data_IF_747870367999
#
_entry.id   IF_747870367999
#
_cell.length_a   1.000
_cell.length_b   1.000
_cell.length_c   1.000
_cell.angle_alpha   90.00
_cell.angle_beta   90.00
_cell.angle_gamma   90.00
#
_symmetry.space_group_name_H-M   'P 1'
#
loop_
_entity.id
_entity.type
_entity.pdbx_description
1 polymer ?
#
# COMPACT_ATOMS: atom_id res chain seq x y z
N UNK A 1 -31.67 -3.62 8.76
CA UNK A 1 -30.65 -3.32 9.41
C UNK A 1 -30.46 -2.28 10.24
N UNK A 2 -31.29 -1.33 10.55
CA UNK A 2 -31.48 -0.04 11.15
C UNK A 2 -32.04 -0.40 12.66
N UNK A 3 -32.72 -1.49 12.80
CA UNK A 3 -33.87 -1.78 13.90
C UNK A 3 -32.57 -2.37 15.16
N UNK A 4 -31.04 -2.85 14.83
CA UNK A 4 -30.53 -3.70 15.75
C UNK A 4 -29.60 -2.86 15.89
N UNK A 5 -29.40 -1.56 15.75
CA UNK A 5 -28.36 -0.39 16.08
C UNK A 5 -29.51 -0.12 17.86
N UNK A 6 -30.63 0.54 17.42
CA UNK A 6 -31.32 1.37 18.39
C UNK A 6 -31.39 0.34 19.84
N UNK A 7 -31.55 -1.37 19.33
CA UNK A 7 -31.44 -1.48 20.89
C UNK A 7 -30.91 -1.90 22.01
N UNK A 8 -29.47 -2.19 20.94
CA UNK A 8 -28.33 -1.61 21.74
C UNK A 8 -27.90 -0.85 22.43
N UNK A 9 -28.29 0.68 21.86
CA UNK A 9 -28.15 1.90 22.62
C UNK A 9 -29.26 1.71 24.35
N UNK A 10 -30.27 1.18 24.26
CA UNK A 10 -31.26 1.29 25.55
C UNK A 10 -31.45 0.09 26.52
N UNK A 11 -30.05 -0.63 26.41
CA UNK A 11 -29.55 -1.73 27.43
C UNK A 11 -28.35 -1.14 28.57
N UNK A 12 -28.01 0.09 28.61
CA UNK A 12 -26.81 0.03 29.01
C UNK A 12 -27.19 0.64 30.68
N UNK A 13 -28.15 0.11 30.99
CA UNK A 13 -27.67 0.37 32.61
C UNK A 13 -26.60 -0.77 32.91
N UNK A 14 -25.56 -0.40 32.88
CA UNK A 14 -23.90 -0.83 32.80
C UNK A 14 -23.89 -1.09 34.29
N UNK A 15 -23.79 -2.59 34.03
CA UNK A 15 -23.16 -3.34 35.33
C UNK A 15 -21.74 -2.97 35.46
N UNK A 16 -21.69 -2.37 36.48
CA UNK A 16 -20.65 -1.38 36.78
C UNK A 16 -19.50 -2.57 37.53
N UNK A 17 -19.86 -3.32 38.20
CA UNK A 17 -20.09 -4.65 38.70
C UNK A 17 -18.62 -4.69 38.49
N UNK A 18 -17.71 -5.19 37.63
CA UNK A 18 -16.25 -5.34 37.10
C UNK A 18 -15.67 -4.11 37.05
N UNK A 19 -15.56 -2.69 36.65
CA UNK A 19 -15.05 -1.48 37.51
C UNK A 19 -14.52 -1.94 38.52
N UNK A 20 -13.29 -1.75 39.07
CA UNK A 20 -12.48 -1.65 40.47
C UNK A 20 -12.02 -0.25 40.07
N UNK A 21 -12.58 0.68 40.84
CA UNK A 21 -11.87 1.93 41.95
C UNK A 21 -10.79 1.82 43.16
N UNK A 22 -10.04 2.19 42.86
CA UNK A 22 -9.31 2.77 44.64
C UNK A 22 -9.18 3.84 44.67
N UNK A 23 -9.88 3.96 46.13
CA UNK A 23 -9.74 5.16 46.71
C UNK A 23 -8.20 5.35 47.65
N UNK A 24 -8.05 6.04 47.42
CA UNK A 24 -6.29 6.42 48.49
C UNK A 24 -6.53 8.37 49.18
N UNK A 25 -6.95 7.72 50.78
CA UNK A 25 -7.39 9.30 50.92
C UNK A 25 -6.61 8.86 52.88
N UNK A 26 -5.85 10.19 53.33
CA UNK A 26 -5.46 9.51 54.78
C UNK A 26 -6.87 9.69 55.57
N UNK A 27 -7.87 10.38 55.44
CA UNK A 27 -9.17 10.66 56.07
C UNK A 27 -10.22 9.79 55.75
N UNK A 28 -10.47 9.09 57.37
CA UNK A 28 -11.33 7.91 57.38
C UNK A 28 -12.51 8.13 56.98
N UNK A 29 -13.28 9.70 56.84
CA UNK A 29 -13.97 9.78 56.87
C UNK A 29 -14.57 10.18 55.57
N UNK A 30 -13.41 10.73 54.89
CA UNK A 30 -13.63 10.75 53.29
C UNK A 30 -13.52 9.31 52.54
N UNK A 31 -12.73 8.76 52.82
CA UNK A 31 -12.37 7.35 52.45
C UNK A 31 -13.76 6.62 52.47
N UNK A 32 -14.61 6.27 53.59
CA UNK A 32 -16.39 5.88 54.21
C UNK A 32 -17.25 6.47 53.36
N UNK A 33 -17.23 7.93 53.04
CA UNK A 33 -17.98 8.53 52.48
C UNK A 33 -18.24 8.08 50.70
N UNK A 34 -16.56 8.07 50.16
CA UNK A 34 -16.49 8.05 49.32
C UNK A 34 -16.74 6.77 48.31
N UNK A 35 -16.47 5.49 49.26
CA UNK A 35 -16.83 4.33 49.23
C UNK A 35 -17.73 3.95 49.06
N UNK A 36 -18.76 4.68 49.62
CA UNK A 36 -19.97 4.37 49.99
C UNK A 36 -20.88 4.92 48.65
N UNK A 37 -20.46 6.27 48.02
CA UNK A 37 -21.33 6.77 46.41
C UNK A 37 -20.64 5.59 46.00
N UNK A 38 -19.08 5.22 45.74
CA UNK A 38 -18.64 4.31 44.42
C UNK A 38 -19.72 3.07 44.50
N UNK A 39 -20.03 2.52 45.78
CA UNK A 39 -20.37 1.36 45.67
C UNK A 39 -21.96 1.37 45.63
N UNK A 40 -22.66 2.43 46.05
CA UNK A 40 -24.06 2.91 45.43
C UNK A 40 -24.51 2.95 43.42
N UNK A 41 -23.06 3.91 43.49
CA UNK A 41 -22.91 3.39 41.69
C UNK A 41 -22.69 2.08 40.83
N UNK A 42 -22.39 1.55 41.51
CA UNK A 42 -22.06 -0.33 41.11
C UNK A 42 -20.93 -0.46 41.15
N UNK A 43 -20.49 0.63 41.48
CA UNK A 43 -18.54 0.28 41.32
C UNK A 43 -17.84 -0.56 42.39
N UNK A 44 -17.13 -1.42 42.14
CA UNK A 44 -15.95 -1.95 43.25
C UNK A 44 -15.26 -1.11 43.79
N UNK A 45 -15.14 -1.12 45.41
CA UNK A 45 -14.34 -0.73 45.67
C UNK A 45 -13.05 -0.91 46.49
N UNK A 46 -11.78 -0.49 46.45
CA UNK A 46 -11.23 -0.63 47.43
C UNK A 46 -10.30 0.82 48.17
N UNK A 47 -9.86 0.58 48.72
CA UNK A 47 -9.24 2.03 49.95
C UNK A 47 -8.10 1.51 50.40
N UNK A 48 -7.30 2.60 50.77
CA UNK A 48 -6.21 3.03 51.36
C UNK A 48 -5.72 3.98 51.88
N UNK A 49 -5.43 4.29 53.05
CA UNK A 49 -4.87 5.00 53.79
C UNK A 49 -3.65 6.12 53.52
N UNK A 50 -2.64 6.00 52.66
CA UNK A 50 -1.38 6.31 52.33
C UNK A 50 -1.17 5.70 51.04
N UNK A 51 -0.06 6.50 50.28
CA UNK A 51 0.65 6.53 49.32
C UNK A 51 1.46 5.03 49.20
N UNK A 52 2.08 4.68 49.99
CA UNK A 52 2.98 3.48 50.33
C UNK A 52 1.89 2.50 49.71
N UNK A 53 1.15 2.57 50.79
CA UNK A 53 -0.26 1.17 50.90
C UNK A 53 -0.47 1.43 49.21
N UNK A 54 -0.78 2.70 49.11
CA UNK A 54 -1.50 2.65 47.28
C UNK A 54 -0.54 1.91 46.50
N UNK A 55 0.56 2.55 46.10
CA UNK A 55 1.72 1.63 45.27
C UNK A 55 1.73 0.11 45.54
N UNK A 56 1.59 -0.37 46.63
CA UNK A 56 2.08 -1.60 47.10
C UNK A 56 0.50 -2.36 46.49
N UNK A 57 -0.59 -1.98 46.64
CA UNK A 57 -1.99 -2.27 46.33
C UNK A 57 -1.35 -2.39 44.95
N UNK A 58 -1.60 -1.19 43.81
CA UNK A 58 -1.53 -0.93 42.70
C UNK A 58 -0.46 -2.09 41.68
N UNK A 59 0.86 -2.18 41.90
CA UNK A 59 1.63 -3.39 41.58
C UNK A 59 1.28 -4.76 41.61
N UNK A 60 0.36 -4.97 42.75
CA UNK A 60 -0.04 -6.37 43.37
C UNK A 60 -1.42 -6.05 42.14
N UNK A 61 -2.30 -6.04 41.90
CA UNK A 61 -3.18 -5.64 41.32
C UNK A 61 -3.41 -4.37 40.68
N UNK A 62 -3.61 -3.58 39.60
CA UNK A 62 -3.79 -2.18 38.82
C UNK A 62 -5.23 -2.06 38.95
N UNK A 63 -5.86 -1.16 39.56
CA UNK A 63 -7.33 -0.75 39.14
C UNK A 63 -7.85 -0.68 37.66
N UNK A 64 -9.16 -0.08 37.92
CA UNK A 64 -9.32 0.32 36.52
C UNK A 64 -9.50 2.01 36.55
N UNK A 65 -9.47 2.59 37.53
CA UNK A 65 -9.36 4.16 37.85
C UNK A 65 -8.67 4.48 39.09
N UNK A 66 -8.36 5.67 39.71
CA UNK A 66 -7.67 5.61 40.75
C UNK A 66 -8.06 6.71 41.38
N UNK A 67 -8.72 6.83 42.10
CA UNK A 67 -8.94 8.33 42.89
C UNK A 67 -7.70 8.95 44.25
N UNK A 68 -7.20 9.83 44.14
CA UNK A 68 -5.88 10.40 44.68
C UNK A 68 -6.24 11.38 45.57
N UNK A 69 -6.09 11.37 46.68
CA UNK A 69 -5.80 12.32 47.78
C UNK A 69 -4.39 13.16 47.46
N UNK A 70 -4.48 14.43 47.20
CA UNK A 70 -3.33 15.43 46.49
C UNK A 70 -2.76 15.42 48.08
N UNK A 71 -3.19 16.22 49.47
CA UNK A 71 -2.67 16.50 50.28
C UNK A 71 -2.42 14.96 51.47
N UNK A 72 -1.58 14.46 51.68
CA UNK A 72 -1.31 13.30 52.64
C UNK A 72 -0.16 13.44 53.05
N UNK A 73 0.16 12.50 54.22
CA UNK A 73 0.84 13.25 55.02
C UNK A 73 1.81 11.47 54.79
N UNK A 74 3.19 11.59 54.64
CA UNK A 74 4.25 11.24 54.08
C UNK A 74 4.27 11.03 52.55
N UNK A 75 3.78 10.09 52.03
CA UNK A 75 4.21 10.16 50.23
C UNK A 75 2.92 11.03 49.93
N UNK A 76 2.98 12.29 49.51
CA UNK A 76 1.40 13.19 48.92
C UNK A 76 1.64 12.62 47.40
N UNK A 77 -0.53 12.92 46.89
CA UNK A 77 -0.39 12.26 45.93
C UNK A 77 0.26 12.70 44.73
N UNK A 78 0.78 13.76 44.17
CA UNK A 78 1.42 14.32 43.31
C UNK A 78 2.97 13.17 42.98
N UNK A 79 3.41 12.94 44.52
CA UNK A 79 4.68 11.87 44.23
C UNK A 79 4.49 10.42 43.51
N UNK A 80 2.87 10.23 44.50
CA UNK A 80 2.35 8.99 43.89
C UNK A 80 2.86 8.54 42.33
N UNK A 81 1.92 9.95 41.98
CA UNK A 81 1.33 9.96 40.93
C UNK A 81 2.48 10.09 39.81
N UNK A 82 3.45 10.75 40.34
CA UNK A 82 5.31 10.80 39.49
C UNK A 82 5.20 9.56 39.47
N UNK A 83 5.53 8.38 40.30
CA UNK A 83 5.63 6.82 40.76
C UNK A 83 5.33 6.02 39.31
N UNK A 84 3.51 6.29 39.67
CA UNK A 84 3.21 5.52 38.78
C UNK A 84 3.29 5.88 37.42
N UNK A 85 3.36 7.09 36.81
CA UNK A 85 3.71 7.58 35.97
C UNK A 85 5.07 7.17 35.19
N UNK A 86 5.94 7.06 35.76
CA UNK A 86 7.28 6.62 35.30
C UNK A 86 7.62 5.26 35.82
N UNK A 87 6.59 4.40 35.58
CA UNK A 87 6.34 2.88 35.73
C UNK A 87 6.49 2.46 34.53
N UNK A 88 7.66 0.99 34.68
CA UNK A 88 8.06 0.50 33.21
C UNK A 88 6.53 -0.42 32.85
N UNK A 89 5.71 -0.90 33.56
CA UNK A 89 4.69 -1.50 33.35
C UNK A 89 3.46 -0.19 32.64
N UNK A 90 3.11 -0.64 31.25
CA UNK A 90 1.71 0.42 30.74
C UNK A 90 0.41 0.24 31.63
N UNK A 91 0.31 -1.36 32.39
CA UNK A 91 -0.48 -1.01 33.11
C UNK A 91 -0.71 -0.80 34.42
N UNK A 92 -0.28 -0.06 34.85
CA UNK A 92 0.46 0.95 36.25
C UNK A 92 0.70 2.37 35.27
N UNK A 93 1.32 2.34 34.52
CA UNK A 93 1.78 4.16 34.30
C UNK A 93 0.31 4.48 33.63
N UNK A 94 -0.48 3.45 32.98
CA UNK A 94 -1.63 4.31 32.41
C UNK A 94 -3.13 4.22 33.22
N UNK A 95 -3.09 4.04 34.64
CA UNK A 95 -4.08 4.26 35.65
C UNK A 95 -5.12 5.30 34.99
N UNK A 96 -5.80 5.50 34.96
CA UNK A 96 -6.76 6.99 34.76
C UNK A 96 -7.08 7.36 36.83
N UNK A 97 -6.69 9.17 36.65
CA UNK A 97 -6.21 9.08 37.90
C UNK A 97 -7.33 10.53 38.31
N UNK A 98 -8.07 10.54 38.98
CA UNK A 98 -8.59 12.13 39.62
C UNK A 98 -8.17 12.28 40.95
N UNK A 99 -7.44 13.01 41.16
CA UNK A 99 -6.92 14.16 42.30
C UNK A 99 -8.17 14.51 43.00
N UNK A 100 -8.07 14.21 44.22
CA UNK A 100 -8.71 15.12 45.19
C UNK A 100 -8.38 15.99 45.64
N UNK A 101 -8.41 17.61 45.60
CA UNK A 101 -7.93 18.35 46.28
C UNK A 101 -8.65 19.83 47.41
N UNK A 102 -8.06 20.14 48.03
CA UNK A 102 -8.77 21.00 48.84
C UNK A 102 -9.22 22.07 48.30
N UNK A 103 -10.69 22.55 48.29
CA UNK A 103 -10.87 23.91 48.05
C UNK A 103 -10.25 25.49 48.02
N UNK A 104 -9.75 26.00 46.33
CA UNK A 104 -9.47 27.01 47.01
C UNK A 104 -7.93 27.63 46.60
N UNK A 105 -7.22 26.83 45.84
CA UNK A 105 -6.04 27.28 44.84
C UNK A 105 -5.59 26.70 43.48
N UNK A 106 -6.08 28.07 42.57
CA UNK A 106 -5.75 27.78 40.84
C UNK A 106 -4.27 26.76 41.08
N UNK A 107 -3.43 27.14 41.86
CA UNK A 107 -2.29 26.31 42.12
C UNK A 107 -2.01 25.15 42.41
N UNK A 108 -3.07 24.17 43.29
CA UNK A 108 -3.49 23.46 43.33
C UNK A 108 -4.08 22.20 41.97
N UNK A 109 -4.90 23.12 41.31
CA UNK A 109 -5.51 21.92 39.87
C UNK A 109 -4.05 21.97 39.07
N UNK A 110 -3.39 23.44 39.04
CA UNK A 110 -2.33 23.30 37.78
C UNK A 110 -1.35 21.99 38.07
N UNK A 111 -1.09 22.33 39.18
CA UNK A 111 -0.20 21.65 40.02
C UNK A 111 -0.55 19.74 39.95
N UNK A 112 -1.91 19.64 40.13
CA UNK A 112 -2.37 18.07 39.96
C UNK A 112 -2.17 17.77 38.46
N UNK A 113 -2.53 18.58 37.30
CA UNK A 113 -2.48 18.07 35.75
C UNK A 113 -1.08 18.41 35.56
N UNK A 114 -0.30 18.81 36.52
CA UNK A 114 1.22 18.97 35.72
C UNK A 114 2.12 17.47 36.65
N UNK A 115 1.45 17.35 37.81
CA UNK A 115 2.15 15.81 37.99
C UNK A 115 1.49 14.56 37.17
N UNK A 116 0.72 14.78 36.42
CA UNK A 116 0.09 13.93 35.09
C UNK A 116 -1.13 13.20 35.49
N UNK A 117 -2.28 14.71 36.42
CA UNK A 117 -3.34 13.60 36.65
C UNK A 117 -4.28 13.82 35.33
N UNK A 118 -5.61 12.80 34.88
CA UNK A 118 -6.12 12.66 34.16
C UNK A 118 -7.34 13.67 34.30
N UNK A 119 -7.56 14.04 35.50
CA UNK A 119 -8.45 14.90 35.77
C UNK A 119 -8.33 15.25 37.66
N UNK A 120 -9.19 15.92 37.93
CA UNK A 120 -9.65 16.68 40.03
C UNK A 120 -10.40 16.88 39.51
N UNK A 121 -10.88 16.71 41.56
CA UNK A 121 -12.17 16.80 42.06
C UNK A 121 -12.31 17.68 43.38
N UNK A 122 -12.31 19.15 43.40
CA UNK A 122 -12.66 19.67 44.85
C UNK A 122 -13.39 19.27 45.90
N UNK A 123 -12.75 19.31 46.99
CA UNK A 123 -13.45 18.44 48.33
C UNK A 123 -14.03 20.04 49.34
N UNK A 124 -15.12 20.05 49.50
CA UNK A 124 -16.03 18.77 49.41
C UNK A 124 -16.49 17.96 48.30
N UNK A 125 -16.42 16.74 48.74
CA UNK A 125 -16.49 16.49 47.00
C UNK A 125 -18.31 16.04 47.28
N UNK A 126 -18.72 16.78 45.58
CA UNK A 126 -19.93 16.71 45.44
C UNK A 126 -20.20 14.83 43.97
N UNK A 127 -21.10 14.56 44.52
CA UNK A 127 -21.03 13.46 44.06
C UNK A 127 -21.82 13.04 42.53
N UNK A 128 -22.60 14.45 42.00
CA UNK A 128 -22.60 14.04 40.77
C UNK A 128 -21.72 14.72 40.10
N UNK A 129 -21.23 15.69 40.52
CA UNK A 129 -19.56 15.95 39.45
C UNK A 129 -18.44 14.43 39.74
N UNK A 130 -18.55 14.09 40.74
CA UNK A 130 -17.52 12.84 40.84
C UNK A 130 -17.75 11.75 39.91
N UNK A 131 -19.30 11.48 40.22
CA UNK A 131 -19.58 10.44 39.15
C UNK A 131 -19.16 11.17 37.54
N UNK A 132 -20.07 11.88 37.16
CA UNK A 132 -19.51 12.34 35.70
C UNK A 132 -18.21 12.61 35.28
N UNK A 133 -17.25 12.72 36.19
CA UNK A 133 -15.93 12.48 36.00
C UNK A 133 -15.06 11.40 36.16
N UNK A 134 -16.01 10.15 36.76
CA UNK A 134 -15.33 8.81 37.17
C UNK A 134 -15.65 8.30 35.44
N UNK A 135 -16.99 8.34 34.89
CA UNK A 135 -17.52 7.92 33.33
C UNK A 135 -16.99 8.67 32.14
N UNK A 136 -16.47 9.76 32.50
CA UNK A 136 -15.88 10.38 31.32
C UNK A 136 -14.39 9.97 31.09
N UNK A 137 -13.42 9.38 32.15
CA UNK A 137 -12.13 9.10 31.90
C UNK A 137 -12.48 7.23 32.04
N UNK A 138 -13.62 6.45 32.79
CA UNK A 138 -13.88 5.17 32.17
C UNK A 138 -14.39 5.13 30.40
N UNK A 139 -14.99 6.42 30.25
CA UNK A 139 -15.10 5.79 28.57
C UNK A 139 -14.01 6.25 27.89
N UNK A 140 -12.99 7.46 28.25
CA UNK A 140 -11.90 7.92 27.28
C UNK A 140 -10.99 6.36 27.90
N UNK A 141 -10.84 5.70 28.63
CA UNK A 141 -9.94 4.16 28.66
C UNK A 141 -10.44 3.35 27.54
N UNK A 142 -11.96 3.05 27.77
CA UNK A 142 -12.36 2.52 26.84
C UNK A 142 -12.16 2.50 24.94
N UNK A 143 -12.14 3.38 25.02
CA UNK A 143 -12.09 4.24 23.56
C UNK A 143 -10.81 4.17 23.44
N UNK A 144 -9.60 4.60 24.27
CA UNK A 144 -8.01 4.55 23.84
C UNK A 144 -7.52 2.70 23.61
N UNK A 145 -8.30 1.89 24.74
CA UNK A 145 -8.33 0.62 24.50
C UNK A 145 -8.77 0.16 22.80
N UNK A 146 -9.81 0.34 22.52
CA UNK A 146 -10.55 0.05 21.17
C UNK A 146 -9.61 0.39 20.04
N UNK A 147 -9.55 1.65 20.13
CA UNK A 147 -8.14 2.32 19.21
C UNK A 147 -6.63 1.45 18.97
N UNK A 148 -6.56 1.25 19.74
CA UNK A 148 -4.78 0.48 20.35
C UNK A 148 -5.40 -1.13 19.91
N UNK A 149 -6.32 -1.88 20.04
CA UNK A 149 -6.85 -3.06 19.04
C UNK A 149 -7.01 -3.23 17.62
N UNK A 150 -7.76 -2.06 17.55
CA UNK A 150 -7.95 -1.96 15.60
C UNK A 150 -7.12 -1.68 15.33
N UNK A 151 -5.29 -0.73 16.03
CA UNK A 151 -4.41 -0.14 15.37
C UNK A 151 -3.59 -1.97 15.44
N UNK A 152 -3.54 -2.48 16.27
CA UNK A 152 -3.19 -4.01 16.25
C UNK A 152 -3.37 -4.81 15.02
N UNK A 153 -4.84 -5.23 15.01
CA UNK A 153 -5.82 -5.70 13.93
C UNK A 153 -5.09 -5.34 12.41
N UNK A 154 -5.36 -3.79 12.13
CA UNK A 154 -4.79 -3.38 10.81
C UNK A 154 -3.10 -3.72 10.72
N UNK A 155 -2.13 -3.89 11.65
CA UNK A 155 -1.23 -3.88 11.45
C UNK A 155 -0.66 -5.67 11.07
N UNK A 156 -1.69 -6.52 12.14
CA UNK A 156 -1.46 -7.60 11.43
C UNK A 156 -2.05 -7.68 9.69
N UNK A 157 -2.77 -7.08 9.38
CA UNK A 157 -3.72 -7.43 8.18
C UNK A 157 -2.82 -6.81 7.24
N UNK A 158 -2.27 -5.64 7.21
CA UNK A 158 -0.95 -4.77 6.39
C UNK A 158 0.13 -5.86 6.24
N UNK A 159 0.32 -6.72 7.25
CA UNK A 159 1.82 -7.43 7.03
C UNK A 159 1.38 -8.63 6.60
N UNK A 160 0.22 -9.57 6.73
CA UNK A 160 -0.50 -10.01 5.91
C UNK A 160 -0.69 -9.89 4.21
N UNK A 161 -0.70 -9.23 4.13
CA UNK A 161 -1.18 -8.49 2.87
C UNK A 161 0.24 -8.29 1.71
N UNK A 162 0.99 -7.50 2.65
CA UNK A 162 2.26 -7.57 2.32
C UNK A 162 3.26 -8.46 2.39
N UNK A 163 2.96 -9.63 2.53
CA UNK A 163 3.33 -11.27 2.63
C UNK A 163 3.30 -11.95 1.08
N UNK A 164 1.51 -11.90 1.32
CA UNK A 164 0.80 -11.92 -0.08
C UNK A 164 1.17 -11.38 -1.56
N UNK A 165 1.01 -10.25 -1.74
CA UNK A 165 1.92 -9.27 -2.74
C UNK A 165 3.07 -10.13 -2.82
N UNK A 166 4.19 -10.11 -1.71
CA UNK A 166 5.25 -10.20 -2.48
C UNK A 166 5.44 -11.77 -2.86
N UNK A 167 4.50 -12.79 -2.60
CA UNK A 167 4.67 -14.11 -3.19
C UNK A 167 3.89 -13.84 -4.21
N UNK A 168 3.09 -13.24 -5.03
CA UNK A 168 2.44 -13.13 -5.51
C UNK A 168 3.54 -12.29 -6.85
N UNK A 169 4.47 -11.05 -6.50
CA UNK A 169 5.58 -10.79 -7.23
C UNK A 169 6.33 -11.69 -7.53
N UNK A 170 7.32 -12.62 -6.88
CA UNK A 170 7.94 -13.56 -7.43
C UNK A 170 7.17 -14.37 -8.55
N UNK A 171 6.19 -15.24 -8.55
CA UNK A 171 5.59 -15.84 -9.35
C UNK A 171 5.11 -14.79 -10.73
N UNK A 172 5.02 -13.65 -10.46
CA UNK A 172 4.54 -12.58 -12.09
C UNK A 172 6.48 -12.55 -12.06
N UNK A 173 7.17 -12.25 -11.45
CA UNK A 173 8.77 -12.18 -12.17
C UNK A 173 9.03 -13.48 -12.56
N UNK A 174 9.02 -14.63 -12.05
CA UNK A 174 9.44 -15.78 -13.08
C UNK A 174 8.48 -16.21 -14.48
N UNK A 175 7.71 -15.39 -15.04
CA UNK A 175 7.10 -15.06 -15.56
C UNK A 175 7.47 -14.54 -16.84
N UNK A 176 8.24 -12.92 -16.41
CA UNK A 176 9.16 -12.65 -17.28
C UNK A 176 10.07 -13.10 -17.68
N UNK A 177 10.86 -12.93 -18.93
CA UNK A 177 12.28 -13.17 -19.10
C UNK A 177 13.43 -12.76 -18.41
N UNK A 178 14.35 -13.49 -18.20
CA UNK A 178 15.42 -13.23 -16.97
C UNK A 178 16.50 -12.90 -17.26
N UNK A 179 16.47 -13.54 -18.47
CA UNK A 179 17.63 -13.86 -19.19
C UNK A 179 17.83 -12.68 -20.59
N UNK A 180 18.62 -12.71 -21.23
CA UNK A 180 18.57 -11.86 -22.93
C UNK A 180 18.30 -13.08 -23.65
N UNK A 181 17.60 -12.77 -25.01
CA UNK A 181 17.57 -14.13 -25.93
C UNK A 181 18.95 -13.65 -26.89
N UNK A 182 19.34 -15.00 -26.39
CA UNK A 182 20.84 -14.58 -27.52
C UNK A 182 20.41 -15.22 -28.45
N UNK A 183 20.36 -13.83 -29.70
CA UNK A 183 20.34 -13.94 -30.87
C UNK A 183 21.73 -13.26 -31.52
N UNK A 184 22.24 -13.83 -32.39
CA UNK A 184 23.18 -13.33 -33.31
C UNK A 184 22.99 -11.99 -34.07
N UNK A 185 24.25 -10.76 -33.66
CA UNK A 185 23.90 -9.81 -34.59
C UNK A 185 22.45 -8.64 -33.84
N UNK A 186 22.31 -9.27 -32.98
CA UNK A 186 20.78 -8.53 -32.34
C UNK A 186 21.37 -8.48 -30.97
N UNK A 187 21.06 -7.03 -30.10
CA UNK A 187 21.05 -7.10 -28.74
C UNK A 187 19.94 -7.01 -28.46
N UNK A 188 19.37 -7.02 -27.52
CA UNK A 188 17.82 -7.05 -25.97
C UNK A 188 18.40 -6.48 -24.79
N UNK A 189 17.37 -5.26 -24.49
CA UNK A 189 17.63 -4.73 -23.17
C UNK A 189 16.18 -4.22 -22.46
N UNK A 190 15.72 -4.62 -21.57
CA UNK A 190 14.29 -4.61 -20.88
C UNK A 190 14.59 -3.56 -19.83
N UNK A 191 13.77 -3.09 -19.29
CA UNK A 191 13.24 -2.55 -18.27
C UNK A 191 11.66 -2.59 -17.82
N UNK A 192 11.61 -3.47 -16.36
CA UNK A 192 10.33 -3.47 -15.79
C UNK A 192 10.16 -2.61 -14.44
N UNK A 193 9.28 -1.83 -14.39
CA UNK A 193 8.96 -1.64 -13.38
C UNK A 193 7.48 -1.37 -12.53
N UNK A 194 7.20 -1.91 -11.89
CA UNK A 194 5.60 -2.29 -11.06
C UNK A 194 5.53 -1.57 -10.28
N UNK A 195 4.69 -0.98 -10.48
CA UNK A 195 3.95 0.46 -9.03
C UNK A 195 4.07 -0.03 -8.00
N UNK A 196 3.29 -0.86 -7.90
CA UNK A 196 3.07 -1.66 -6.45
C UNK A 196 4.24 -3.08 -6.68
N UNK A 197 4.24 -4.20 -6.00
CA UNK A 197 4.75 -4.91 -5.75
C UNK A 197 4.26 -6.09 -7.07
N UNK A 198 3.14 -6.02 -7.48
CA UNK A 198 2.56 -6.74 -8.85
C UNK A 198 2.12 -5.41 -10.05
N UNK A 199 2.35 -6.06 -11.26
CA UNK A 199 1.64 -4.73 -11.96
C UNK A 199 0.97 -5.25 -13.04
N UNK A 200 0.45 -4.27 -13.65
CA UNK A 200 -0.55 -4.80 -15.09
C UNK A 200 0.42 -5.05 -16.37
N UNK A 201 1.26 -4.66 -16.30
CA UNK A 201 2.73 -4.90 -17.68
C UNK A 201 3.12 -6.30 -17.52
N UNK A 202 3.15 -6.92 -18.59
CA UNK A 202 3.45 -7.76 -19.47
C UNK A 202 4.62 -7.48 -20.38
N UNK A 203 5.50 -8.08 -20.84
CA UNK A 203 6.39 -9.01 -22.02
C UNK A 203 7.27 -10.17 -22.46
N UNK A 204 7.26 -10.09 -23.35
CA UNK A 204 8.04 -11.42 -23.44
C UNK A 204 8.47 -11.43 -24.91
N UNK A 205 9.00 -12.75 -25.08
CA UNK A 205 9.31 -13.35 -26.95
C UNK A 205 9.59 -14.62 -26.95
N UNK A 206 9.26 -15.22 -28.01
CA UNK A 206 8.68 -16.68 -28.24
C UNK A 206 9.51 -16.99 -29.86
N UNK A 207 9.98 -18.12 -29.93
CA UNK A 207 10.38 -18.69 -31.13
C UNK A 207 9.55 -18.75 -32.27
N UNK A 208 9.50 -18.47 -33.06
CA UNK A 208 7.71 -19.48 -34.00
C UNK A 208 8.63 -20.20 -34.92
N UNK A 209 7.59 -21.12 -35.13
CA UNK A 209 7.83 -22.12 -36.06
C UNK A 209 8.80 -21.95 -37.41
N UNK A 210 8.89 -20.69 -37.72
CA UNK A 210 9.81 -20.25 -39.17
C UNK A 210 11.36 -19.83 -38.46
N UNK A 211 11.58 -20.40 -37.21
CA UNK A 211 12.73 -19.19 -37.32
C UNK A 211 12.04 -17.96 -36.57
N UNK A 212 11.12 -17.12 -37.15
CA UNK A 212 11.18 -15.65 -36.41
C UNK A 212 11.05 -15.89 -35.17
N UNK A 213 11.50 -14.49 -34.60
CA UNK A 213 10.99 -14.24 -32.86
C UNK A 213 10.11 -13.14 -33.00
N UNK A 214 8.93 -13.61 -31.81
CA UNK A 214 8.21 -12.77 -31.70
C UNK A 214 8.28 -12.25 -30.72
N UNK A 215 8.48 -10.77 -30.74
CA UNK A 215 8.18 -9.90 -29.45
C UNK A 215 6.92 -9.50 -29.27
N UNK A 216 6.61 -8.89 -27.87
CA UNK A 216 5.25 -8.72 -27.44
C UNK A 216 5.35 -7.67 -26.25
N UNK A 217 4.76 -7.13 -25.83
CA UNK A 217 4.60 -6.46 -25.07
C UNK A 217 2.70 -6.39 -25.21
N UNK A 218 2.23 -5.93 -23.45
CA UNK A 218 0.80 -6.19 -23.31
C UNK A 218 0.98 -5.18 -21.68
N UNK A 219 -0.55 -4.40 -21.99
CA UNK A 219 -0.77 -3.81 -20.76
C UNK A 219 -2.09 -4.03 -19.94
N UNK A 220 -2.72 -4.63 -19.27
CA UNK A 220 -3.89 -5.04 -18.63
C UNK A 220 -4.34 -4.29 -17.84
N UNK A 221 -5.59 -3.66 -18.22
CA UNK A 221 -6.22 -2.62 -17.61
C UNK A 221 -6.46 -3.04 -15.79
N UNK A 222 -5.93 -1.93 -14.84
CA UNK A 222 -6.27 -1.56 -13.50
C UNK A 222 -4.49 -2.22 -12.99
N UNK A 223 -4.31 -2.29 -11.68
CA UNK A 223 -3.12 -2.31 -10.89
C UNK A 223 -3.28 -3.27 -9.66
N UNK A 224 -2.25 -4.06 -9.56
CA UNK A 224 -2.14 -4.80 -8.52
C UNK A 224 -2.16 -6.34 -8.38
N UNK A 225 -3.44 -7.20 -8.15
CA UNK A 225 -3.21 -8.64 -7.62
C UNK A 225 -4.28 -8.78 -8.88
N UNK A 226 -5.53 -7.91 -9.37
CA UNK A 226 -6.04 -8.64 -10.46
C UNK A 226 -5.61 -8.64 -11.98
N UNK A 227 -4.71 -7.19 -12.14
CA UNK A 227 -3.70 -7.27 -13.16
C UNK A 227 -3.21 -8.33 -13.36
N UNK A 228 -1.86 -8.45 -11.95
CA UNK A 228 -1.27 -9.68 -12.28
C UNK A 228 -1.89 -10.97 -12.49
N UNK A 229 -2.70 -11.24 -12.49
CA UNK A 229 -3.96 -12.42 -12.76
C UNK A 229 -3.64 -12.47 -14.67
N UNK A 230 -4.35 -11.04 -14.99
CA UNK A 230 -4.46 -10.95 -16.05
C UNK A 230 -3.65 -10.97 -17.02
N UNK A 231 -1.49 -10.35 -16.78
CA UNK A 231 -0.51 -10.54 -16.77
C UNK A 231 -0.24 -11.81 -17.15
N UNK A 232 -0.35 -13.04 -16.26
CA UNK A 232 -0.26 -14.22 -15.85
C UNK A 232 -1.27 -15.10 -17.37
N UNK A 233 -2.26 -14.56 -17.67
CA UNK A 233 -3.01 -15.31 -18.73
C UNK A 233 -2.70 -14.64 -19.86
N UNK A 234 -2.22 -13.50 -20.21
CA UNK A 234 -1.83 -12.94 -21.35
C UNK A 234 -0.39 -13.59 -21.74
N UNK A 235 0.33 -14.11 -20.81
CA UNK A 235 1.54 -14.77 -21.51
C UNK A 235 1.13 -16.05 -22.03
N UNK A 236 0.12 -16.65 -21.19
CA UNK A 236 -0.20 -18.37 -21.92
C UNK A 236 -0.90 -17.69 -22.87
N UNK A 237 -1.70 -17.23 -22.96
CA UNK A 237 -2.96 -17.18 -24.35
C UNK A 237 -1.43 -16.74 -25.63
N UNK A 238 -0.59 -15.61 -25.94
CA UNK A 238 0.55 -15.71 -26.72
C UNK A 238 1.75 -17.05 -26.80
N UNK A 239 2.08 -17.56 -25.66
CA UNK A 239 2.31 -18.97 -25.49
C UNK A 239 1.38 -19.88 -26.58
N UNK A 240 0.55 -20.06 -26.17
CA UNK A 240 -0.75 -20.77 -26.92
C UNK A 240 -1.33 -20.32 -28.50
N UNK A 241 -1.45 -19.27 -28.69
CA UNK A 241 -1.48 -18.57 -30.26
C UNK A 241 0.40 -18.66 -30.83
N UNK A 242 1.15 -18.72 -30.25
CA UNK A 242 2.19 -18.84 -31.48
C UNK A 242 2.37 -20.31 -31.71
N UNK A 243 2.28 -21.55 -30.65
CA UNK A 243 2.56 -22.72 -31.15
C UNK A 243 1.26 -23.40 -31.91
N UNK A 244 0.10 -22.85 -32.07
CA UNK A 244 -1.19 -22.96 -32.99
C UNK A 244 -1.07 -21.60 -34.29
N UNK A 245 -0.62 -20.57 -34.82
CA UNK A 245 -0.71 -19.66 -35.62
C UNK A 245 0.39 -19.12 -36.22
N UNK A 246 0.82 -19.40 -37.27
CA UNK A 246 2.18 -18.68 -37.97
C UNK A 246 2.28 -17.23 -38.26
N UNK A 247 1.33 -16.15 -37.94
CA UNK A 247 1.51 -14.90 -38.29
C UNK A 247 0.95 -13.87 -37.21
N UNK A 248 1.64 -13.03 -36.88
CA UNK A 248 1.50 -12.03 -35.67
C UNK A 248 0.16 -11.85 -36.11
N UNK A 249 -0.69 -10.96 -36.88
CA UNK A 249 -2.03 -10.92 -36.49
C UNK A 249 -2.58 -12.32 -36.43
N UNK A 250 -2.92 -13.22 -36.95
CA UNK A 250 -3.72 -14.78 -36.40
C UNK A 250 -3.18 -14.76 -34.97
N UNK A 251 -1.75 -15.18 -34.29
CA UNK A 251 -1.55 -14.35 -33.13
C UNK A 251 -2.79 -13.74 -32.15
N UNK A 252 -2.71 -12.53 -32.47
CA UNK A 252 -3.37 -11.43 -32.01
C UNK A 252 -5.07 -11.79 -31.93
N UNK A 253 -5.07 -12.10 -33.17
CA UNK A 253 -6.81 -12.68 -33.13
C UNK A 253 -6.92 -13.52 -32.07
N UNK A 254 -6.46 -15.07 -32.26
CA UNK A 254 -6.41 -15.58 -31.30
C UNK A 254 -6.69 -15.57 -29.64
N UNK A 255 -5.47 -14.89 -29.13
CA UNK A 255 -4.87 -13.78 -28.12
C UNK A 255 -6.37 -13.04 -27.82
N UNK A 256 -7.37 -12.53 -28.84
CA UNK A 256 -8.50 -11.41 -28.57
C UNK A 256 -9.67 -12.66 -28.09
N UNK A 257 -9.92 -13.79 -29.16
CA UNK A 257 -10.99 -14.42 -29.11
C UNK A 257 -10.64 -15.59 -27.35
N UNK A 258 -9.55 -15.64 -27.42
CA UNK A 258 -9.52 -16.41 -25.63
C UNK A 258 -9.48 -15.67 -24.78
N UNK A 259 -8.44 -14.38 -24.85
CA UNK A 259 -9.17 -13.41 -23.34
C UNK A 259 -10.41 -13.33 -23.34
N UNK A 260 -10.87 -12.39 -24.39
CA UNK A 260 -12.09 -12.32 -24.61
C UNK A 260 -13.36 -13.57 -24.15
N UNK A 261 -13.24 -14.82 -24.28
CA UNK A 261 -14.04 -16.03 -24.40
C UNK A 261 -13.94 -16.05 -22.51
N UNK A 262 -12.75 -15.81 -21.74
CA UNK A 262 -12.28 -15.87 -20.20
C UNK A 262 -13.37 -14.89 -19.72
N UNK A 263 -12.54 -13.51 -20.48
CA UNK A 263 -13.32 -12.06 -19.21
C UNK A 263 -14.75 -11.79 -19.67
N UNK A 264 -14.95 -11.75 -20.92
CA UNK A 264 -15.97 -11.19 -21.67
C UNK A 264 -15.44 -9.68 -21.90
N UNK A 265 -16.85 -8.65 -21.91
CA UNK A 265 -16.40 -7.44 -22.55
C UNK A 265 -15.65 -6.88 -21.21
N UNK A 266 -16.02 -7.48 -20.07
CA UNK A 266 -15.19 -6.56 -18.59
C UNK A 266 -14.24 -6.24 -18.06
N UNK A 267 -12.89 -6.82 -18.94
CA UNK A 267 -11.77 -6.24 -18.94
C UNK A 267 -11.06 -6.51 -20.40
N UNK A 268 -10.27 -5.94 -20.78
CA UNK A 268 -9.39 -5.53 -21.86
C UNK A 268 -7.82 -5.38 -21.80
N UNK A 269 -7.22 -5.68 -22.54
CA UNK A 269 -5.85 -5.02 -22.41
C UNK A 269 -5.16 -4.84 -23.86
N UNK A 270 -4.29 -4.01 -23.57
CA UNK A 270 -3.65 -3.41 -24.97
C UNK A 270 -2.38 -4.03 -25.35
N UNK A 271 -1.54 -4.58 -26.67
CA UNK A 271 -0.81 -5.16 -26.36
C UNK A 271 -0.41 -4.46 -27.91
N UNK A 272 0.79 -4.84 -27.94
CA UNK A 272 2.12 -4.85 -29.45
C UNK A 272 3.47 -6.40 -29.72
N UNK A 273 2.47 -6.51 -30.87
CA UNK A 273 4.14 -7.67 -31.21
C UNK A 273 4.66 -7.25 -32.95
N UNK A 274 5.72 -7.96 -32.29
CA UNK A 274 6.54 -7.60 -33.54
C UNK A 274 7.40 -8.86 -33.53
N UNK A 275 6.97 -9.82 -34.87
CA UNK A 275 7.90 -11.11 -35.69
C UNK A 275 8.99 -10.41 -36.17
N UNK A 276 10.09 -10.57 -36.05
CA UNK A 276 11.35 -10.24 -36.39
C UNK A 276 12.22 -11.33 -36.79
N UNK A 277 12.54 -11.76 -38.25
CA UNK A 277 13.43 -12.26 -38.72
C UNK A 277 14.88 -12.06 -38.27
N UNK A 278 15.52 -12.59 -37.61
CA UNK A 278 16.49 -12.48 -37.10
C UNK A 278 17.70 -12.40 -38.07
N UNK A 279 17.69 -13.22 -39.49
CA UNK A 279 19.03 -13.11 -40.63
C UNK A 279 18.59 -12.21 -41.12
N UNK A 280 17.49 -12.10 -41.42
CA UNK A 280 17.59 -10.46 -42.78
C UNK A 280 17.12 -9.41 -42.33
N UNK A 281 16.27 -9.33 -40.76
CA UNK A 281 16.23 -8.53 -40.31
C UNK A 281 14.76 -7.40 -40.66
N UNK A 282 13.91 -8.31 -41.22
CA UNK A 282 12.62 -8.06 -41.84
C UNK A 282 11.66 -8.56 -40.44
N UNK A 283 10.56 -7.17 -40.43
CA UNK A 283 9.85 -7.56 -39.16
C UNK A 283 8.55 -7.12 -39.66
N UNK A 284 7.31 -7.98 -38.75
CA UNK A 284 5.88 -7.51 -39.14
C UNK A 284 5.43 -6.96 -37.55
N UNK A 285 4.62 -6.17 -37.94
CA UNK A 285 3.95 -5.35 -36.48
C UNK A 285 2.72 -5.25 -36.54
N UNK A 286 1.84 -6.14 -35.41
CA UNK A 286 0.96 -5.88 -34.88
C UNK A 286 0.51 -5.08 -33.64
N UNK A 287 -0.54 -4.21 -33.80
CA UNK A 287 -0.42 -3.44 -32.21
C UNK A 287 -2.01 -3.42 -32.08
N UNK A 288 -2.23 -3.18 -31.09
CA UNK A 288 -4.05 -3.64 -30.49
C UNK A 288 -4.09 -2.68 -29.21
N UNK A 289 -4.18 -1.16 -29.67
CA UNK A 289 -5.03 -0.43 -28.72
C UNK A 289 -3.45 0.13 -27.37
N UNK A 290 -2.36 0.22 -27.92
CA UNK A 290 -0.75 -0.14 -27.36
C UNK A 290 -0.48 1.47 -28.13
N UNK A 291 0.67 2.26 -27.22
CA UNK A 291 1.65 2.80 -27.72
C UNK A 291 1.65 2.51 -28.71
N UNK A 292 2.52 3.50 -29.46
CA UNK A 292 3.05 3.35 -31.04
C UNK A 292 4.39 2.82 -31.11
N UNK A 293 4.87 1.21 -31.86
CA UNK A 293 6.53 0.78 -31.83
C UNK A 293 6.85 2.72 -32.10
N UNK A 294 8.24 2.53 -31.64
CA UNK A 294 9.20 3.38 -32.02
C UNK A 294 10.44 2.90 -32.83
N UNK A 295 10.84 3.36 -34.63
CA UNK A 295 11.66 2.53 -34.71
C UNK A 295 13.01 3.61 -35.06
N UNK A 296 14.09 3.72 -34.26
CA UNK A 296 15.63 4.43 -34.27
C UNK A 296 16.23 4.01 -35.32
N UNK A 297 16.83 5.11 -36.41
CA UNK A 297 17.86 4.88 -37.13
C UNK A 297 19.11 5.73 -37.14
N UNK A 298 20.28 5.30 -37.16
CA UNK A 298 21.60 5.97 -37.31
C UNK A 298 21.76 6.77 -37.74
N UNK A 299 20.83 7.25 -38.69
CA UNK A 299 20.79 8.75 -39.53
C UNK A 299 20.46 9.82 -38.43
N UNK A 300 19.78 9.48 -37.65
CA UNK A 300 19.17 10.17 -36.47
C UNK A 300 17.57 10.39 -36.69
N UNK A 301 16.75 9.49 -37.08
CA UNK A 301 15.39 9.32 -37.87
C UNK A 301 14.79 8.59 -36.88
N UNK A 302 13.09 9.15 -36.62
CA UNK A 302 12.80 7.90 -35.54
C UNK A 302 11.47 8.12 -36.44
N UNK A 303 11.02 6.81 -36.31
CA UNK A 303 9.60 6.18 -36.99
C UNK A 303 8.31 5.74 -36.12
N UNK A 304 7.52 6.23 -36.37
CA UNK A 304 6.30 5.77 -35.25
C UNK A 304 5.32 5.14 -35.70
N UNK A 305 5.08 3.96 -35.57
CA UNK A 305 4.04 2.57 -35.77
C UNK A 305 3.16 2.70 -35.36
N UNK A 306 1.93 2.78 -35.09
CA UNK A 306 0.66 3.04 -34.56
C UNK A 306 0.32 2.12 -34.47
N UNK A 307 -0.48 1.54 -33.11
CA UNK A 307 -1.66 0.82 -33.20
C UNK A 307 -3.07 0.88 -34.13
N UNK A 308 -3.02 0.05 -34.68
CA UNK A 308 -4.56 0.23 -35.64
C UNK A 308 -5.47 -0.67 -34.97
N UNK A 309 -5.82 -1.42 -34.65
CA UNK A 309 -7.06 -2.31 -34.20
C UNK A 309 -7.13 -1.94 -32.30
N UNK A 310 -8.14 -1.97 -32.16
CA UNK A 310 -9.18 -1.67 -30.43
C UNK A 310 -8.02 -2.35 -29.27
N UNK A 311 -8.30 -2.02 -28.13
CA UNK A 311 -7.63 -2.76 -27.33
C UNK A 311 -8.17 -4.44 -27.52
N UNK A 312 -7.42 -5.54 -27.23
CA UNK A 312 -7.88 -7.18 -27.08
C UNK A 312 -8.97 -7.30 -25.99
N UNK A 313 -9.78 -8.02 -26.19
CA UNK A 313 -11.05 -8.30 -25.65
C UNK A 313 -12.05 -7.22 -25.59
N UNK A 314 -11.86 -6.05 -26.13
CA UNK A 314 -12.97 -4.95 -26.15
C UNK A 314 -14.00 -5.18 -27.44
N UNK A 315 -13.73 -6.09 -28.58
CA UNK A 315 -14.14 -6.03 -29.64
C UNK A 315 -14.33 -7.31 -30.13
N UNK A 316 -15.26 -8.27 -30.28
CA UNK A 316 -15.43 -9.44 -30.82
C UNK A 316 -14.96 -10.27 -32.18
N UNK A 317 -14.59 -9.58 -32.83
CA UNK A 317 -13.86 -9.63 -33.94
C UNK A 317 -13.22 -8.66 -34.43
N UNK A 318 -12.43 -8.24 -34.25
CA UNK A 318 -11.38 -7.14 -34.88
C UNK A 318 -10.67 -7.24 -35.94
N UNK A 319 -10.35 -6.62 -36.98
CA UNK A 319 -9.11 -6.83 -37.97
C UNK A 319 -7.77 -6.51 -37.13
N UNK A 320 -6.78 -7.16 -37.66
CA UNK A 320 -5.29 -7.07 -37.36
C UNK A 320 -4.87 -7.05 -38.15
N UNK A 321 -4.56 -5.70 -38.61
CA UNK A 321 -3.23 -5.32 -40.05
C UNK A 321 -1.51 -5.58 -39.58
N UNK A 322 -1.10 -6.75 -40.40
CA UNK A 322 0.50 -6.17 -40.18
C UNK A 322 0.53 -4.89 -41.07
N UNK A 323 1.61 -4.04 -40.21
CA UNK A 323 2.71 -3.41 -40.75
C UNK A 323 4.12 -4.23 -40.89
N UNK A 324 4.50 -3.92 -42.22
CA UNK A 324 6.00 -4.79 -42.56
C UNK A 324 6.86 -3.27 -42.15
N UNK A 325 8.12 -3.79 -42.03
CA UNK A 325 9.48 -3.08 -41.90
C UNK A 325 10.52 -4.16 -41.92
N UNK A 326 11.94 -3.10 -42.56
CA UNK A 326 13.33 -3.63 -42.57
C UNK A 326 14.02 -3.13 -41.74
N UNK A 327 14.61 -3.93 -40.99
CA UNK A 327 15.87 -2.80 -39.93
C UNK A 327 17.11 -3.53 -40.60
N UNK A 328 17.98 -2.43 -40.56
CA UNK A 328 19.07 -2.54 -41.29
C UNK A 328 20.16 -2.63 -39.89
N UNK A 329 21.66 -3.29 -39.88
CA UNK A 329 22.69 -2.58 -39.11
C UNK A 329 22.33 -1.50 -38.32
N UNK A 330 22.77 -1.46 -37.23
CA UNK A 330 22.68 -0.22 -36.45
C UNK A 330 20.84 0.26 -35.93
N UNK A 331 20.39 -0.38 -36.76
CA UNK A 331 18.45 -0.20 -36.46
C UNK A 331 18.25 -0.92 -35.47
N UNK A 332 17.00 0.14 -34.21
CA UNK A 332 16.49 -0.41 -33.17
C UNK A 332 15.37 -0.25 -33.19
N UNK A 333 14.22 -1.10 -32.74
CA UNK A 333 12.78 -0.78 -32.15
C UNK A 333 12.70 -0.35 -30.40
N UNK A 334 11.62 0.16 -30.50
CA UNK A 334 11.22 0.08 -29.00
C UNK A 334 9.82 -0.45 -28.53
N UNK A 335 9.63 -1.14 -27.83
CA UNK A 335 8.06 -1.47 -27.37
C UNK A 335 8.21 -0.41 -25.86
N UNK A 336 7.06 -0.03 -25.04
CA UNK A 336 7.36 0.73 -24.00
C UNK A 336 5.51 0.69 -23.96
N UNK A 337 5.08 1.09 -22.29
CA UNK A 337 3.89 0.97 -21.85
C UNK A 337 3.89 2.65 -21.50
N UNK A 338 2.40 2.71 -21.23
CA UNK A 338 2.18 4.43 -21.22
C UNK A 338 2.43 5.03 -20.10
N UNK A 339 3.22 4.00 -19.25
CA UNK A 339 3.68 4.64 -17.91
C UNK A 339 5.48 5.32 -18.19
N UNK A 340 6.02 4.74 -19.32
CA UNK A 340 6.78 5.84 -19.72
C UNK A 340 6.48 7.09 -19.65
N UNK A 341 5.81 7.56 -20.07
CA UNK A 341 4.79 9.12 -19.65
C UNK A 341 4.45 9.51 -18.53
N UNK A 342 4.39 8.85 -17.68
CA UNK A 342 3.84 9.31 -16.21
C UNK A 342 5.14 9.01 -15.08
N UNK A 343 6.26 8.45 -15.33
CA UNK A 343 7.47 8.88 -14.93
C UNK A 343 8.29 9.71 -15.29
N UNK A 344 8.06 10.54 -14.84
CA UNK A 344 8.94 12.19 -15.04
C UNK A 344 9.64 12.45 -13.76
N UNK A 345 11.05 13.16 -14.28
CA UNK A 345 11.68 14.12 -13.18
C UNK A 345 11.15 14.85 -12.51
N UNK A 346 10.14 16.21 -13.51
CA UNK A 346 9.88 16.94 -13.09
C UNK A 346 8.31 16.94 -12.78
N UNK A 347 8.20 16.93 -11.24
CA UNK A 347 6.57 17.02 -10.52
C UNK A 347 5.70 17.75 -11.59
N UNK A 348 5.04 17.40 -12.38
CA UNK A 348 3.73 17.97 -13.01
C UNK A 348 4.23 18.23 -14.23
N UNK A 349 4.90 17.72 -15.50
CA UNK A 349 4.97 17.27 -16.63
C UNK A 349 5.13 15.92 -16.63
N UNK A 350 4.23 15.58 -17.73
CA UNK A 350 4.22 14.35 -18.19
C UNK A 350 5.06 14.43 -19.33
N UNK A 351 6.02 13.63 -19.95
CA UNK A 351 6.34 13.35 -20.91
C UNK A 351 5.49 12.88 -22.14
N UNK A 352 5.70 13.52 -23.35
CA UNK A 352 4.74 13.62 -24.73
C UNK A 352 6.19 12.51 -25.62
N UNK A 353 5.07 11.59 -26.78
CA UNK A 353 5.38 11.04 -27.45
C UNK A 353 6.59 11.46 -27.98
N UNK A 354 6.13 13.29 -28.79
CA UNK A 354 7.37 13.76 -29.18
C UNK A 354 8.52 14.05 -28.52
N UNK A 355 8.26 14.35 -27.15
CA UNK A 355 9.43 14.57 -26.40
C UNK A 355 10.45 13.14 -25.99
N UNK A 356 9.87 12.13 -26.18
CA UNK A 356 10.12 10.87 -25.91
C UNK A 356 10.88 10.34 -27.35
N UNK A 357 10.34 10.99 -28.27
CA UNK A 357 11.51 10.53 -29.86
C UNK A 357 12.30 11.54 -29.86
N UNK A 358 12.53 12.65 -29.04
CA UNK A 358 13.61 13.60 -29.51
C UNK A 358 14.93 12.87 -27.62
N UNK A 359 14.48 12.46 -27.13
CA UNK A 359 15.11 11.88 -26.35
C UNK A 359 16.52 10.67 -26.13
N UNK A 360 15.75 10.05 -27.25
CA UNK A 360 16.57 8.49 -28.02
C UNK A 360 18.14 9.16 -28.44
N UNK A 361 18.62 8.19 -27.95
CA UNK A 361 19.72 8.08 -28.22
C UNK A 361 20.14 7.55 -29.92
N UNK A 362 19.88 8.03 -30.96
CA UNK A 362 20.53 7.68 -31.95
C UNK A 362 21.34 6.75 -32.65
N UNK A 363 22.93 7.55 -31.73
CA UNK A 363 24.19 6.83 -31.75
C UNK A 363 24.47 5.70 -30.60
N UNK A 364 23.50 5.84 -29.96
CA UNK A 364 23.66 4.33 -28.99
C UNK A 364 24.43 3.20 -29.49
N UNK A 365 25.30 2.80 -28.65
CA UNK A 365 25.97 1.55 -29.45
C UNK A 365 25.07 -0.01 -29.43
N UNK A 366 24.49 0.13 -28.31
CA UNK A 366 23.83 -1.15 -28.22
C UNK A 366 22.35 -0.95 -27.10
N UNK A 367 21.75 -1.89 -27.02
CA UNK A 367 20.51 -1.52 -26.58
C UNK A 367 20.10 -1.21 -25.62
N UNK A 368 20.84 -1.99 -24.50
CA UNK A 368 21.46 -1.32 -23.18
C UNK A 368 21.09 0.21 -23.04
N UNK A 369 22.28 0.77 -23.98
CA UNK A 369 22.87 2.47 -24.05
C UNK A 369 21.72 3.51 -24.39
N UNK A 370 20.86 3.20 -25.52
CA UNK A 370 19.72 3.62 -26.10
C UNK A 370 18.73 3.32 -24.60
N UNK A 371 18.42 2.05 -24.26
CA UNK A 371 17.11 2.26 -22.90
C UNK A 371 17.68 3.21 -22.02
N UNK A 372 19.03 3.55 -21.38
CA UNK A 372 19.33 4.17 -20.84
C UNK A 372 19.31 5.84 -20.69
N UNK A 373 18.93 6.18 -22.24
CA UNK A 373 18.86 7.48 -22.50
C UNK A 373 17.58 8.06 -22.38
N UNK A 374 16.20 7.03 -22.66
CA UNK A 374 14.97 7.07 -22.26
C UNK A 374 14.99 7.15 -20.88
N UNK A 375 15.51 6.02 -19.74
CA UNK A 375 15.45 5.81 -18.22
C UNK A 375 16.32 7.17 -17.80
N UNK A 376 17.12 8.14 -18.15
CA UNK A 376 17.36 8.82 -17.84
C UNK A 376 16.86 10.13 -17.76
N UNK A 377 15.41 10.40 -18.11
CA UNK A 377 14.44 11.61 -18.55
C UNK A 377 13.71 10.75 -17.25
N UNK A 378 13.43 9.24 -17.21
CA UNK A 378 11.98 9.40 -16.02
C UNK A 378 12.75 9.45 -14.48
N UNK A 379 11.86 9.66 -13.38
CA UNK A 379 12.41 9.14 -12.37
C UNK A 379 12.95 8.09 -11.54
N UNK A 380 13.61 8.03 -10.91
CA UNK A 380 14.80 7.22 -10.25
C UNK A 380 13.87 6.96 -9.07
N UNK A 381 14.13 4.76 -8.99
CA UNK A 381 13.05 4.26 -7.99
C UNK A 381 13.19 4.92 -7.04
N UNK A 382 13.99 5.48 -6.32
CA UNK A 382 13.95 6.12 -5.32
C UNK A 382 13.70 7.05 -4.82
N UNK A 383 12.77 8.17 -5.90
CA UNK A 383 11.98 8.85 -5.81
C UNK A 383 10.81 8.81 -4.50
N UNK A 384 10.45 9.15 -3.87
CA UNK A 384 9.22 8.75 -2.59
C UNK A 384 8.12 9.26 -3.57
N UNK A 385 7.76 9.65 -4.44
CA UNK A 385 6.81 9.48 -5.69
C UNK A 385 6.45 8.03 -6.35
N UNK A 386 5.60 8.04 -6.53
CA UNK A 386 4.32 6.81 -6.16
C UNK A 386 4.59 6.83 -7.71
N UNK A 387 4.73 6.79 -8.78
CA UNK A 387 4.55 6.42 -10.13
C UNK A 387 3.01 6.08 -10.22
N UNK A 388 2.39 7.03 -10.99
CA UNK A 388 0.88 6.07 -11.27
C UNK A 388 0.36 5.07 -12.04
N UNK A 389 1.71 4.56 -12.44
CA UNK A 389 1.23 3.32 -13.46
C UNK A 389 2.74 2.60 -13.29
N UNK A 390 2.91 0.80 -13.70
CA UNK A 390 3.89 0.44 -14.57
C UNK A 390 4.08 1.10 -15.36
N UNK A 391 5.37 0.90 -15.27
CA UNK A 391 6.63 0.81 -16.83
C UNK A 391 7.14 -0.18 -17.12
N UNK A 392 7.24 -0.29 -18.55
CA UNK A 392 7.63 -1.41 -19.40
C UNK A 392 8.27 -0.86 -20.38
N UNK A 393 9.52 -1.20 -20.88
CA UNK A 393 10.21 -1.10 -21.82
C UNK A 393 11.31 -2.10 -22.69
N UNK A 394 11.30 -2.75 -23.63
CA UNK A 394 12.12 -3.39 -24.45
C UNK A 394 12.52 -2.78 -25.83
N UNK A 395 14.08 -2.98 -25.71
CA UNK A 395 14.97 -2.46 -26.63
C UNK A 395 15.15 -3.51 -27.53
N UNK A 396 15.36 -3.61 -28.47
CA UNK A 396 15.49 -4.98 -30.01
C UNK A 396 16.77 -3.42 -30.77
N UNK A 397 17.88 -4.23 -30.65
CA UNK A 397 18.75 -3.62 -31.91
C UNK A 397 19.66 -4.39 -32.55
N UNK A 398 19.45 -4.05 -33.79
CA UNK A 398 20.47 -4.58 -35.05
C UNK A 398 22.04 -4.33 -34.52
N UNK A 399 23.27 -5.33 -33.99
CA UNK A 399 24.05 -4.66 -34.07
C UNK A 399 24.65 -4.16 -35.43
N UNK A 400 25.66 -3.66 -35.57
CA UNK A 400 26.13 -2.14 -36.82
C UNK A 400 27.49 -4.27 -36.79
N UNK A 401 27.27 -4.59 -38.05
CA UNK A 401 28.56 -5.00 -38.37
C UNK A 401 29.90 -5.03 -38.09
N UNK A 402 30.26 -5.42 -37.68
CA UNK A 402 32.30 -5.25 -37.68
C UNK A 402 32.57 -5.38 -38.99
#
# INVERSE_FOLDING_TARGET
MTDRVSSELEEGMSDNSHIEILVVDDDAMSRRVLAQLLTAAGYKCRVCKDGSEALEIIHAAPPTLLLLDFDMPGLNGAEVLKRLRSDRNPAVARIPTIMLTAHGSEKSEVSCLQAGADDFVTKPVNASVLRARIETQLRLRSMRRQLERQNDELERWRRNLERDLAAARLTQQSLIPQKPLPLRDWDVATCYRPVIQVGGDIYGWLRMKDGRILFWIADGTGHGAAAALLTTLAKLLFHHGNEEHDTPASIMEAVNNDFRSIFGSRSFMTAMCVALDPVTGKASIVGAGHPPLLVTRPNGTTESIASIAPPLGLIEQPEFTETAIHLEPGDAFLLYTDGVFRWTKDEGHRLTLEQLEKILDHSAPTAEALLKSVLAHTAPETAATTSPDDMTLLVVRREAGK
#
